data_IF_801074506328
#
_entry.id   IF_801074506328
#
_cell.length_a   1.000
_cell.length_b   1.000
_cell.length_c   1.000
_cell.angle_alpha   90.00
_cell.angle_beta   90.00
_cell.angle_gamma   90.00
#
_symmetry.space_group_name_H-M   'P 1'
#
loop_
_entity.id
_entity.type
_entity.pdbx_description
1 polymer ?
#
# COMPACT_ATOMS: atom_id res chain seq x y z
N UNK A 1 -28.94 -29.70 -4.32
CA UNK A 1 -27.65 -28.95 -5.18
C UNK A 1 -27.38 -29.37 -6.19
N UNK A 2 -27.16 -28.04 -7.17
CA UNK A 2 -26.56 -28.81 -8.59
C UNK A 2 -25.46 -29.40 -8.58
N UNK A 3 -24.93 -30.52 -9.10
CA UNK A 3 -23.72 -30.92 -9.07
C UNK A 3 -22.66 -30.79 -10.64
N UNK A 4 -21.86 -31.41 -10.44
CA UNK A 4 -20.98 -31.73 -11.74
C UNK A 4 -22.11 -32.68 -12.26
N UNK A 5 -22.34 -33.36 -12.35
CA UNK A 5 -23.42 -34.60 -12.80
C UNK A 5 -24.44 -34.42 -13.56
N UNK A 6 -25.18 -33.28 -12.65
CA UNK A 6 -26.54 -32.43 -13.85
C UNK A 6 -26.40 -31.96 -15.08
N UNK A 7 -24.55 -31.01 -15.31
CA UNK A 7 -24.11 -30.34 -16.31
C UNK A 7 -23.62 -31.40 -17.13
N UNK A 8 -23.14 -32.37 -16.72
CA UNK A 8 -22.63 -33.29 -17.76
C UNK A 8 -23.68 -33.85 -18.24
N UNK A 9 -24.78 -34.02 -17.78
CA UNK A 9 -25.85 -35.15 -17.99
C UNK A 9 -26.86 -33.86 -19.46
N UNK A 10 -27.25 -32.72 -18.75
CA UNK A 10 -27.56 -31.72 -19.84
C UNK A 10 -26.80 -31.37 -20.95
N UNK A 11 -25.57 -31.49 -21.10
CA UNK A 11 -24.31 -30.76 -21.74
C UNK A 11 -23.97 -32.42 -22.67
N UNK A 12 -24.42 -33.46 -22.56
CA UNK A 12 -24.20 -34.53 -22.92
C UNK A 12 -23.06 -35.40 -22.99
N UNK A 13 -21.83 -35.09 -22.05
CA UNK A 13 -20.62 -35.01 -21.76
C UNK A 13 -20.14 -36.02 -20.65
N UNK A 14 -19.34 -36.18 -20.61
CA UNK A 14 -18.91 -37.28 -19.19
C UNK A 14 -18.21 -35.94 -18.37
N UNK A 15 -18.73 -35.95 -16.50
CA UNK A 15 -17.91 -35.26 -15.53
C UNK A 15 -16.72 -34.54 -16.29
N UNK A 16 -15.61 -35.64 -16.47
CA UNK A 16 -13.93 -35.47 -16.41
C UNK A 16 -14.01 -33.91 -17.63
N UNK A 17 -15.01 -34.29 -19.17
CA UNK A 17 -15.25 -33.23 -20.20
C UNK A 17 -16.02 -32.16 -19.53
N UNK A 18 -17.22 -31.99 -18.36
CA UNK A 18 -17.14 -31.06 -17.47
C UNK A 18 -15.95 -30.33 -17.23
N UNK A 19 -15.41 -31.27 -16.34
CA UNK A 19 -14.31 -30.46 -15.41
C UNK A 19 -12.99 -29.69 -16.55
N UNK A 20 -12.87 -30.71 -17.45
CA UNK A 20 -11.61 -30.14 -18.27
C UNK A 20 -12.14 -28.60 -19.07
N UNK A 21 -13.57 -28.68 -19.68
CA UNK A 21 -13.91 -27.61 -20.27
C UNK A 21 -14.20 -26.39 -19.14
N UNK A 22 -14.56 -26.31 -17.94
CA UNK A 22 -14.39 -25.21 -17.34
C UNK A 22 -13.37 -24.84 -16.67
N UNK A 23 -12.15 -26.01 -16.65
CA UNK A 23 -11.35 -25.83 -15.88
C UNK A 23 -10.15 -25.01 -17.04
N UNK A 24 -10.61 -24.87 -18.05
CA UNK A 24 -9.95 -24.41 -19.49
C UNK A 24 -8.65 -25.16 -20.08
N UNK A 25 -8.21 -26.43 -19.57
CA UNK A 25 -7.31 -27.36 -20.07
C UNK A 25 -7.75 -28.07 -21.70
N UNK A 26 -6.20 -27.88 -22.13
CA UNK A 26 -6.77 -28.12 -23.62
C UNK A 26 -7.49 -29.73 -23.82
N UNK A 27 -7.65 -30.03 -25.26
CA UNK A 27 -8.78 -31.55 -25.45
C UNK A 27 -9.91 -31.33 -25.07
N UNK A 28 -10.49 -30.51 -25.13
CA UNK A 28 -11.83 -30.07 -25.21
C UNK A 28 -12.19 -29.65 -26.66
N UNK A 29 -12.71 -29.70 -27.27
CA UNK A 29 -13.29 -29.21 -28.67
C UNK A 29 -14.22 -27.90 -28.19
N UNK A 30 -14.13 -26.61 -28.83
CA UNK A 30 -15.21 -25.26 -28.50
C UNK A 30 -16.79 -25.82 -28.95
N UNK A 31 -16.93 -26.68 -29.44
CA UNK A 31 -17.99 -27.21 -29.15
C UNK A 31 -18.92 -27.74 -28.40
N UNK A 32 -17.82 -29.02 -27.58
CA UNK A 32 -18.37 -29.30 -26.08
C UNK A 32 -18.45 -28.14 -25.27
N UNK A 33 -17.33 -27.15 -25.18
CA UNK A 33 -16.98 -26.22 -24.20
C UNK A 33 -18.17 -25.46 -23.92
N UNK A 34 -18.64 -24.52 -25.60
CA UNK A 34 -19.87 -23.72 -25.36
C UNK A 34 -21.10 -24.51 -24.81
N UNK A 35 -21.17 -25.69 -25.29
CA UNK A 35 -22.24 -26.93 -24.87
C UNK A 35 -22.10 -26.74 -22.35
N UNK A 36 -21.08 -26.98 -22.46
CA UNK A 36 -20.94 -27.31 -21.24
C UNK A 36 -21.36 -25.67 -20.42
N UNK A 37 -20.73 -24.86 -20.87
CA UNK A 37 -21.08 -23.63 -20.44
C UNK A 37 -22.32 -23.27 -20.09
N UNK A 38 -23.02 -23.17 -21.63
CA UNK A 38 -24.29 -23.07 -21.08
C UNK A 38 -25.25 -23.65 -20.24
N UNK A 39 -25.09 -25.45 -20.42
CA UNK A 39 -25.71 -25.66 -19.20
C UNK A 39 -25.13 -25.33 -17.80
N UNK A 40 -24.21 -25.02 -17.52
CA UNK A 40 -23.67 -24.66 -16.24
C UNK A 40 -24.63 -23.13 -15.50
N UNK A 41 -25.11 -22.35 -16.83
CA UNK A 41 -25.23 -20.95 -16.65
C UNK A 41 -26.58 -21.34 -16.42
N UNK A 42 -27.51 -22.13 -17.13
CA UNK A 42 -28.99 -22.80 -17.19
C UNK A 42 -29.40 -23.44 -15.73
N UNK A 43 -28.43 -24.15 -15.18
CA UNK A 43 -28.45 -24.70 -14.37
C UNK A 43 -28.13 -23.98 -12.46
N UNK A 44 -27.45 -22.85 -13.61
CA UNK A 44 -26.31 -22.05 -12.11
C UNK A 44 -25.81 -22.49 -11.41
N UNK A 45 -24.85 -23.55 -11.72
CA UNK A 45 -23.87 -24.35 -11.76
C UNK A 45 -22.65 -23.36 -11.45
N UNK A 46 -22.45 -23.24 -10.21
CA UNK A 46 -20.38 -22.86 -10.04
C UNK A 46 -19.70 -23.67 -9.50
N UNK A 47 -18.37 -23.97 -10.62
CA UNK A 47 -17.63 -24.95 -9.73
C UNK A 47 -17.22 -24.97 -9.19
N UNK A 48 -16.60 -25.66 -7.93
CA UNK A 48 -16.09 -25.70 -6.50
C UNK A 48 -15.07 -25.37 -6.95
N UNK A 49 -14.73 -24.91 -6.17
CA UNK A 49 -13.06 -23.75 -5.78
C UNK A 49 -12.44 -25.25 -5.61
N UNK A 50 -12.92 -26.37 -4.62
CA UNK A 50 -11.89 -27.31 -4.30
C UNK A 50 -11.69 -28.86 -5.27
N UNK A 51 -12.60 -28.43 -6.24
CA UNK A 51 -12.91 -29.57 -7.63
C UNK A 51 -11.47 -29.04 -8.57
N UNK A 52 -11.09 -27.71 -8.42
CA UNK A 52 -10.60 -26.86 -9.41
C UNK A 52 -9.05 -26.88 -8.89
N UNK A 53 -9.14 -26.93 -7.47
CA UNK A 53 -7.72 -27.13 -6.29
C UNK A 53 -7.69 -28.36 -6.65
N UNK A 54 -8.35 -29.24 -6.42
CA UNK A 54 -7.81 -31.08 -6.40
C UNK A 54 -7.46 -31.27 -7.97
N UNK A 55 -7.89 -30.88 -8.87
CA UNK A 55 -7.38 -30.98 -10.55
C UNK A 55 -6.19 -30.09 -10.70
N UNK A 56 -5.71 -29.21 -10.65
CA UNK A 56 -4.74 -28.06 -10.58
C UNK A 56 -3.99 -28.43 -10.03
N UNK A 57 -3.89 -28.07 -8.46
CA UNK A 57 -3.06 -28.00 -7.25
C UNK A 57 -3.27 -26.22 -6.92
N UNK A 58 -3.83 -25.87 -7.66
CA UNK A 58 -4.01 -24.13 -7.67
C UNK A 58 -5.34 -24.08 -6.71
N UNK A 59 -5.16 -22.92 -6.15
CA UNK A 59 -6.65 -22.28 -4.93
C UNK A 59 -6.72 -20.79 -5.78
N UNK A 60 -6.42 -20.31 -6.57
CA UNK A 60 -6.62 -19.23 -7.07
C UNK A 60 -7.05 -17.79 -6.10
N UNK A 61 -6.35 -17.83 -5.18
CA UNK A 61 -6.83 -17.27 -3.78
C UNK A 61 -4.82 -16.65 -3.80
N UNK A 62 -5.08 -15.05 -3.38
CA UNK A 62 -3.98 -14.75 -3.03
C UNK A 62 -4.39 -14.07 -1.57
N UNK A 63 -3.15 -14.24 -0.78
CA UNK A 63 -3.02 -13.51 0.55
C UNK A 63 -2.45 -12.48 0.37
N UNK A 64 -3.32 -11.10 0.92
CA UNK A 64 -2.90 -9.81 1.06
C UNK A 64 -2.59 -9.62 2.97
N UNK A 65 -1.76 -9.74 3.27
CA UNK A 65 -1.47 -8.67 4.51
C UNK A 65 -0.37 -7.31 4.79
N UNK A 66 -1.71 -6.46 5.56
CA UNK A 66 -1.40 -5.39 5.83
C UNK A 66 -1.43 -5.15 7.09
N UNK A 67 -1.20 -3.81 8.09
CA UNK A 67 -1.27 -3.83 9.57
C UNK A 67 -2.87 -3.26 9.68
N UNK A 68 -2.94 -2.52 8.65
CA UNK A 68 -4.57 -1.64 8.98
C UNK A 68 -5.35 -1.39 7.90
N UNK A 69 -7.15 -1.56 7.82
CA UNK A 69 -7.47 -1.54 6.51
C UNK A 69 -8.64 -0.33 6.75
N UNK A 70 -8.40 0.34 7.79
CA UNK A 70 -8.93 1.99 7.62
C UNK A 70 -8.32 2.68 7.80
N UNK A 71 -7.41 3.02 7.25
CA UNK A 71 -6.62 3.63 6.70
C UNK A 71 -6.35 4.21 5.07
N UNK A 72 -6.35 5.06 4.61
CA UNK A 72 -6.27 5.79 3.39
C UNK A 72 -5.50 4.93 2.47
N UNK A 73 -4.07 4.90 2.79
CA UNK A 73 -3.12 4.04 1.82
C UNK A 73 -3.24 2.67 1.66
N UNK A 74 -3.48 1.95 2.69
CA UNK A 74 -3.57 0.64 2.83
C UNK A 74 -5.31 0.07 2.15
N UNK A 75 -5.97 1.28 2.26
CA UNK A 75 -7.35 0.43 1.48
C UNK A 75 -7.31 0.77 -0.35
N UNK A 76 -6.38 1.72 -0.26
CA UNK A 76 -6.26 2.23 -1.91
C UNK A 76 -5.26 1.06 -2.58
N UNK A 77 -4.22 0.39 -1.64
CA UNK A 77 -3.22 -0.49 -2.06
C UNK A 77 -4.50 -1.46 -2.39
N UNK A 78 -5.10 -1.98 -1.41
CA UNK A 78 -5.90 -3.04 -1.39
C UNK A 78 -6.65 -3.27 -2.46
N UNK A 79 -7.71 -1.80 -2.44
CA UNK A 79 -8.68 -1.78 -3.59
C UNK A 79 -7.96 -2.23 -5.43
N UNK A 80 -6.80 -1.63 -5.60
CA UNK A 80 -6.02 -1.34 -6.95
C UNK A 80 -5.61 -3.51 -6.95
N UNK A 81 -4.72 -3.88 -6.34
CA UNK A 81 -4.51 -5.05 -6.19
C UNK A 81 -5.81 -6.11 -5.89
N UNK A 82 -6.87 -5.66 -5.77
CA UNK A 82 -8.19 -6.78 -5.93
C UNK A 82 -8.62 -6.62 -7.05
N UNK A 83 -8.88 -5.54 -7.75
CA UNK A 83 -9.39 -5.18 -9.28
C UNK A 83 -7.69 -6.18 -10.36
N UNK A 84 -6.87 -6.01 -10.12
CA UNK A 84 -5.93 -6.94 -11.05
C UNK A 84 -6.61 -8.55 -10.47
N UNK A 85 -6.60 -8.47 -9.49
CA UNK A 85 -6.76 -10.03 -9.07
C UNK A 85 -8.34 -10.70 -9.69
N UNK A 86 -9.16 -9.87 -9.75
CA UNK A 86 -10.42 -10.09 -10.46
C UNK A 86 -10.43 -10.16 -11.63
N UNK A 87 -9.85 -9.21 -12.50
CA UNK A 87 -9.76 -9.60 -13.89
C UNK A 87 -8.84 -10.62 -14.56
N UNK A 88 -8.20 -10.77 -13.32
CA UNK A 88 -7.41 -12.47 -13.57
C UNK A 88 -7.97 -13.64 -13.10
N UNK A 89 -9.05 -13.63 -12.49
CA UNK A 89 -9.78 -14.48 -12.23
C UNK A 89 -9.55 -15.19 -10.76
N UNK A 90 -8.76 -14.65 -9.83
CA UNK A 90 -8.13 -14.60 -8.61
C UNK A 90 -9.02 -14.11 -7.35
N UNK A 91 -9.74 -15.20 -6.26
CA UNK A 91 -9.99 -14.04 -4.92
C UNK A 91 -8.59 -13.82 -4.17
N UNK A 92 -9.23 -13.11 -3.43
CA UNK A 92 -8.45 -12.21 -2.22
C UNK A 92 -8.93 -12.93 -0.69
N UNK A 93 -7.41 -13.39 -0.08
CA UNK A 93 -7.92 -13.16 1.46
C UNK A 93 -7.18 -12.62 2.14
N UNK A 94 -8.07 -11.56 2.90
CA UNK A 94 -7.47 -10.43 3.76
C UNK A 94 -6.97 -10.86 4.92
N UNK A 95 -5.60 -10.48 5.77
CA UNK A 95 -5.19 -10.88 6.81
C UNK A 95 -4.58 -9.95 7.33
N UNK A 96 -5.85 -9.43 8.15
CA UNK A 96 -5.63 -7.68 8.58
C UNK A 96 -4.40 -8.03 10.10
N UNK A 97 -3.23 -7.46 10.65
CA UNK A 97 -2.55 -8.10 11.53
C UNK A 97 -2.85 -7.39 12.58
N UNK A 98 -3.77 -5.74 12.82
CA UNK A 98 -3.64 -5.26 13.77
C UNK A 98 -2.43 -5.02 14.66
N UNK A 99 -2.57 -4.37 15.78
CA UNK A 99 -1.59 -4.23 16.77
C UNK A 99 -1.06 -5.28 17.27
N UNK A 100 -2.14 -6.50 17.58
CA UNK A 100 -1.90 -7.73 18.45
C UNK A 100 -0.44 -8.54 18.16
N UNK A 101 0.21 -8.99 18.31
CA UNK A 101 1.26 -9.82 18.26
C UNK A 101 0.62 -11.36 17.99
N UNK A 102 -0.28 -11.74 18.83
CA UNK A 102 -0.70 -12.76 19.25
C UNK A 102 -1.22 -12.96 17.57
N UNK A 103 -2.27 -11.79 16.71
CA UNK A 103 -2.89 -11.91 15.44
C UNK A 103 -1.80 -12.39 14.28
N UNK A 104 -0.39 -11.75 14.67
CA UNK A 104 0.56 -11.23 13.64
C UNK A 104 1.08 -13.29 13.89
N UNK A 105 1.11 -13.74 15.04
CA UNK A 105 2.00 -14.92 15.06
C UNK A 105 0.87 -16.29 14.11
N UNK A 106 -0.42 -15.75 14.25
CA UNK A 106 -1.29 -16.45 13.92
C UNK A 106 -1.38 -16.95 12.12
N UNK A 107 -0.93 -15.46 12.17
CA UNK A 107 -1.28 -15.50 10.38
C UNK A 107 -0.15 -15.74 10.04
N UNK A 108 1.35 -15.61 10.09
CA UNK A 108 2.62 -16.18 9.78
C UNK A 108 2.97 -17.48 10.28
N UNK A 109 2.36 -17.67 11.28
CA UNK A 109 2.98 -19.34 11.63
C UNK A 109 1.94 -20.42 11.25
N UNK A 110 0.48 -19.78 10.82
CA UNK A 110 -1.02 -20.81 11.05
C UNK A 110 -1.38 -20.62 9.41
N UNK A 111 -2.25 -19.41 9.30
CA UNK A 111 -3.21 -19.29 8.27
C UNK A 111 -2.24 -19.24 7.03
N UNK A 112 -0.94 -18.21 6.79
CA UNK A 112 -0.89 -18.51 5.90
C UNK A 112 0.20 -19.81 5.50
N UNK A 113 0.41 -20.40 6.38
CA UNK A 113 1.29 -21.79 5.93
C UNK A 113 0.13 -23.08 5.43
N UNK A 114 -1.07 -22.16 5.34
CA UNK A 114 -2.27 -23.60 4.99
C UNK A 114 -2.30 -23.50 3.77
N UNK A 115 -2.53 -24.75 2.96
CA UNK A 115 -2.59 -24.36 1.77
C UNK A 115 -3.68 -24.13 1.19
N UNK A 116 -4.18 -22.88 1.03
CA UNK A 116 -5.69 -22.03 0.75
C UNK A 116 -5.21 -20.89 -0.07
N UNK A 117 -3.97 -20.32 0.28
CA UNK A 117 -3.33 -19.32 -0.81
C UNK A 117 -2.31 -19.58 -2.03
N UNK A 118 -2.40 -19.01 -3.07
CA UNK A 118 -0.76 -19.12 -4.43
C UNK A 118 -0.01 -18.53 -3.98
N UNK A 119 -0.01 -17.12 -3.52
CA UNK A 119 0.87 -16.61 -3.21
C UNK A 119 0.17 -15.16 -1.99
N UNK A 120 1.76 -14.57 -1.80
CA UNK A 120 1.18 -13.80 -0.62
C UNK A 120 2.01 -12.14 -1.15
N UNK A 121 1.11 -11.15 -0.73
CA UNK A 121 1.29 -9.98 -0.97
C UNK A 121 1.65 -9.19 0.42
N UNK A 122 2.59 -8.82 1.02
CA UNK A 122 2.72 -7.73 2.07
C UNK A 122 2.60 -6.13 1.28
N UNK A 123 2.02 -5.60 2.04
CA UNK A 123 1.78 -4.13 2.04
C UNK A 123 1.99 -3.03 3.43
N UNK A 124 3.09 -2.88 3.35
CA UNK A 124 3.82 -1.99 4.57
C UNK A 124 4.23 -3.07 5.33
N UNK A 125 4.59 -4.25 5.62
CA UNK A 125 4.70 -4.95 6.47
C UNK A 125 5.67 -6.02 6.29
N UNK A 126 6.46 -5.57 7.18
CA UNK A 126 8.20 -6.41 6.87
C UNK A 126 7.75 -7.70 7.79
N UNK A 127 8.01 -8.47 6.96
CA UNK A 127 7.85 -10.26 7.98
C UNK A 127 9.14 -10.36 8.93
N UNK A 128 9.42 -10.70 9.94
CA UNK A 128 10.17 -11.32 10.32
C UNK A 128 11.21 -12.10 10.15
N UNK A 129 12.47 -12.52 9.85
CA UNK A 129 13.51 -12.93 9.26
C UNK A 129 12.93 -14.88 9.67
N UNK A 130 12.16 -15.33 10.67
CA UNK A 130 11.43 -16.60 11.30
C UNK A 130 10.09 -16.51 10.12
N UNK A 131 9.47 -16.14 10.06
CA UNK A 131 7.98 -15.51 9.44
C UNK A 131 8.70 -15.55 8.02
N UNK A 132 9.40 -15.06 7.11
CA UNK A 132 10.00 -15.27 6.12
C UNK A 132 10.96 -16.83 5.25
N UNK A 133 11.55 -17.38 6.28
CA UNK A 133 11.70 -18.72 6.23
C UNK A 133 10.54 -19.53 6.16
N UNK A 134 9.03 -19.31 7.41
CA UNK A 134 7.95 -19.90 7.24
C UNK A 134 7.44 -20.06 5.37
N UNK A 135 7.45 -18.43 5.31
CA UNK A 135 6.54 -18.91 3.93
C UNK A 135 7.71 -19.22 2.46
N UNK A 136 8.76 -18.63 2.81
CA UNK A 136 9.72 -20.14 1.80
C UNK A 136 9.61 -21.33 1.78
N UNK A 137 9.35 -22.15 2.74
CA UNK A 137 8.97 -23.19 3.42
C UNK A 137 8.18 -23.66 2.25
N UNK A 138 7.06 -22.67 2.27
CA UNK A 138 5.62 -23.46 1.26
C UNK A 138 5.54 -23.03 -0.14
N UNK A 139 6.89 -22.85 -0.66
CA UNK A 139 7.09 -22.81 -2.08
C UNK A 139 6.71 -21.17 -2.47
N UNK A 140 5.39 -20.54 -2.14
CA UNK A 140 4.85 -19.60 -2.55
C UNK A 140 5.22 -18.16 -2.67
N UNK A 141 5.27 -17.16 -3.77
CA UNK A 141 5.90 -16.41 -4.38
C UNK A 141 5.56 -14.97 -3.25
N UNK A 142 6.31 -14.31 -2.88
CA UNK A 142 6.04 -13.65 -1.99
C UNK A 142 6.37 -11.71 -2.75
N UNK A 143 5.78 -10.97 -2.88
CA UNK A 143 5.95 -9.93 -3.24
C UNK A 143 5.29 -8.73 -2.19
N UNK A 144 6.62 -7.71 -1.90
CA UNK A 144 6.45 -6.76 -0.50
C UNK A 144 6.09 -5.30 -1.32
N UNK A 145 5.42 -4.41 -0.86
CA UNK A 145 5.35 -2.72 -0.91
C UNK A 145 5.57 -1.99 0.58
N UNK A 146 6.35 -1.27 0.38
CA UNK A 146 6.51 -0.18 1.19
C UNK A 146 8.05 -0.22 1.51
N UNK A 147 8.62 -1.08 1.53
CA UNK A 147 10.20 -0.84 1.85
C UNK A 147 11.16 -2.34 1.39
N UNK A 148 12.67 -2.43 1.20
CA UNK A 148 12.97 -3.37 0.98
C UNK A 148 13.23 -4.45 2.06
N UNK A 149 13.29 -5.84 1.41
CA UNK A 149 12.76 -6.82 2.63
C UNK A 149 13.93 -7.99 1.79
N UNK A 150 15.01 -8.34 2.31
CA UNK A 150 15.71 -9.22 1.94
C UNK A 150 15.48 -10.78 1.05
N UNK A 151 15.97 -10.58 0.22
CA UNK A 151 15.13 -11.98 -0.79
C UNK A 151 13.86 -12.10 -1.38
N UNK A 152 13.12 -11.28 -1.12
CA UNK A 152 11.35 -10.80 -1.80
C UNK A 152 11.63 -9.58 -2.61
N UNK A 153 10.67 -9.99 -3.56
CA UNK A 153 10.82 -8.64 -4.50
C UNK A 153 9.85 -7.48 -3.96
N UNK A 154 10.11 -6.23 -3.74
CA UNK A 154 9.53 -5.14 -3.20
C UNK A 154 9.54 -4.34 -4.14
N UNK A 155 8.48 -3.43 -3.95
CA UNK A 155 8.19 -1.77 -4.50
C UNK A 155 8.07 -1.04 -3.59
N UNK A 156 8.84 0.11 -3.47
CA UNK A 156 8.91 0.91 -2.39
C UNK A 156 9.41 2.29 -3.09
N UNK A 157 8.67 3.24 -2.71
CA UNK A 157 9.33 4.98 -2.84
C UNK A 157 10.51 5.15 -2.44
N UNK A 158 11.46 6.37 -2.51
CA UNK A 158 12.59 6.63 -1.58
C UNK A 158 11.90 7.68 -0.82
N UNK A 159 11.69 7.34 0.22
CA UNK A 159 10.82 7.79 1.72
C UNK A 159 12.16 9.06 1.83
N UNK A 160 13.15 9.19 1.81
CA UNK A 160 14.06 10.00 2.53
C UNK A 160 14.04 11.01 1.05
N UNK A 161 14.05 10.48 -0.07
CA UNK A 161 14.04 11.69 -1.51
C UNK A 161 12.70 12.44 -1.25
N UNK A 162 11.44 12.04 -1.22
CA UNK A 162 10.28 11.99 -0.82
C UNK A 162 9.78 13.25 0.36
N UNK A 163 10.82 13.00 1.43
CA UNK A 163 10.47 14.05 2.23
C UNK A 163 11.98 15.51 1.82
N UNK A 164 12.93 14.99 1.54
CA UNK A 164 13.60 16.31 1.11
C UNK A 164 12.90 16.75 0.28
N UNK A 165 12.12 16.54 -0.80
CA UNK A 165 11.13 17.31 -2.23
C UNK A 165 10.60 18.43 -1.56
N UNK A 166 9.49 17.29 -0.31
CA UNK A 166 8.12 18.50 0.35
C UNK A 166 9.33 19.37 1.30
N UNK A 167 10.21 18.92 1.64
CA UNK A 167 11.10 20.43 2.56
C UNK A 167 11.65 21.40 1.40
N UNK A 168 12.51 20.73 0.37
CA UNK A 168 13.02 21.75 -0.15
C UNK A 168 12.38 22.86 -1.05
N UNK A 169 10.84 22.18 -1.16
CA UNK A 169 10.13 22.87 -2.13
C UNK A 169 9.57 24.27 -1.05
N UNK A 170 8.96 23.97 0.34
CA UNK A 170 9.22 25.16 1.10
C UNK A 170 10.35 26.15 1.74
N UNK A 171 11.68 25.52 1.40
CA UNK A 171 12.56 26.35 1.52
C UNK A 171 12.99 27.04 0.35
N UNK A 172 12.77 26.43 -0.54
CA UNK A 172 12.64 27.41 -2.10
C UNK A 172 11.71 28.47 -2.33
N UNK A 173 10.82 28.64 -2.05
CA UNK A 173 9.71 29.68 -1.21
C UNK A 173 10.04 30.77 -0.25
N UNK A 174 10.81 30.28 0.20
CA UNK A 174 11.18 31.38 1.31
C UNK A 174 11.54 31.29 2.85
N UNK A 175 10.84 30.10 2.77
CA UNK A 175 10.79 29.60 4.49
C UNK A 175 12.28 29.01 5.11
N UNK A 176 12.57 29.83 6.10
CA UNK A 176 13.47 29.55 7.28
C UNK A 176 13.14 28.42 8.43
N UNK A 177 11.96 29.00 8.53
CA UNK A 177 11.39 27.90 10.20
C UNK A 177 10.29 26.95 9.61
N UNK A 178 10.86 25.87 8.92
CA UNK A 178 10.19 24.90 9.23
C UNK A 178 10.10 23.55 9.56
N UNK A 179 9.03 23.15 10.38
CA UNK A 179 8.38 22.00 11.02
C UNK A 179 8.63 20.67 10.53
N UNK A 180 8.71 19.36 11.27
CA UNK A 180 8.28 18.45 10.70
C UNK A 180 7.06 17.87 11.75
N UNK A 181 5.72 16.87 11.64
CA UNK A 181 5.02 16.48 12.14
C UNK A 181 5.28 14.90 11.07
N UNK A 182 6.32 14.22 11.98
CA UNK A 182 6.76 12.97 11.14
C UNK A 182 6.06 11.53 12.36
N UNK A 183 6.20 10.47 11.79
CA UNK A 183 6.03 9.24 11.99
C UNK A 183 6.44 8.91 13.24
N UNK A 184 5.93 8.24 14.07
CA UNK A 184 6.71 7.35 15.61
C UNK A 184 7.75 6.33 14.99
N UNK A 185 8.95 6.35 16.03
CA UNK A 185 9.85 5.68 15.65
C UNK A 185 9.56 4.33 15.37
N UNK A 186 9.89 3.58 14.64
CA UNK A 186 9.81 2.31 13.83
C UNK A 186 10.15 1.12 14.89
N UNK A 187 9.27 0.10 14.97
CA UNK A 187 9.82 -1.33 16.02
C UNK A 187 10.38 -2.11 14.74
N UNK A 188 11.34 -3.13 15.42
CA UNK A 188 11.91 -4.36 14.37
C UNK A 188 10.83 -5.11 13.15
N UNK A 189 9.90 -4.29 13.56
CA UNK A 189 8.30 -5.13 12.67
C UNK A 189 8.28 -3.93 11.31
N UNK A 190 8.35 -2.69 11.91
CA UNK A 190 7.90 -1.52 10.70
C UNK A 190 9.41 -1.78 9.53
N UNK A 191 8.83 -1.13 8.58
CA UNK A 191 10.09 -0.48 7.56
C UNK A 191 10.54 0.87 8.21
N UNK A 192 11.51 1.17 7.77
CA UNK A 192 12.03 2.64 8.38
C UNK A 192 11.93 3.58 7.67
N UNK A 193 10.48 3.67 7.07
CA UNK A 193 9.74 5.13 6.77
C UNK A 193 10.02 6.16 7.64
N UNK A 194 9.54 6.08 8.64
CA UNK A 194 9.54 7.68 9.14
C UNK A 194 10.80 7.70 9.51
N UNK A 195 11.81 6.98 9.82
CA UNK A 195 13.63 7.61 10.20
C UNK A 195 13.75 8.25 9.07
N UNK A 196 13.60 7.59 7.56
CA UNK A 196 13.67 7.95 6.05
C UNK A 196 13.47 9.50 6.09
N UNK A 197 12.09 9.47 6.09
CA UNK A 197 11.21 10.89 5.67
C UNK A 197 11.45 11.98 7.15
N UNK A 198 11.83 11.56 7.88
CA UNK A 198 13.26 12.49 8.73
C UNK A 198 14.02 12.74 8.57
N UNK A 199 14.86 12.34 8.26
CA UNK A 199 16.00 12.12 7.87
C UNK A 199 16.53 12.88 6.45
N UNK A 200 15.51 12.93 5.65
CA UNK A 200 14.99 13.81 4.38
C UNK A 200 14.77 15.47 4.58
N UNK A 201 14.12 15.06 5.77
CA UNK A 201 13.48 16.27 5.90
C UNK A 201 14.88 17.03 6.57
N UNK A 202 15.47 16.65 7.79
CA UNK A 202 16.79 17.23 8.28
C UNK A 202 17.93 17.62 7.38
N UNK A 203 17.85 16.47 6.11
CA UNK A 203 18.74 17.25 5.01
C UNK A 203 18.79 17.90 4.44
N UNK A 204 17.38 18.20 3.99
CA UNK A 204 16.82 19.64 2.98
C UNK A 204 17.07 20.45 4.04
N UNK A 205 16.96 20.62 5.25
CA UNK A 205 17.58 21.76 5.95
C UNK A 205 19.39 22.08 5.96
N UNK A 206 20.02 21.23 6.60
CA UNK A 206 21.06 21.41 6.49
C UNK A 206 21.63 21.74 5.24
N UNK A 207 21.39 21.40 3.92
CA UNK A 207 21.77 21.63 2.83
C UNK A 207 21.57 23.03 2.70
N UNK A 208 20.77 23.51 2.82
CA UNK A 208 20.33 25.00 2.52
C UNK A 208 20.96 25.96 4.31
N UNK A 209 21.52 25.11 4.81
CA UNK A 209 22.50 26.24 5.75
C UNK A 209 20.96 26.30 7.15
N UNK A 210 20.07 25.91 7.31
CA UNK A 210 19.25 25.91 8.23
C UNK A 210 19.01 25.11 9.68
N UNK A 211 18.95 25.73 10.85
CA UNK A 211 19.22 25.36 12.19
C UNK A 211 17.96 24.09 12.15
N UNK A 212 18.53 22.72 12.15
CA UNK A 212 17.69 21.34 13.09
C UNK A 212 17.17 21.92 14.08
N UNK A 213 16.08 22.07 14.41
CA UNK A 213 15.17 22.53 16.13
C UNK A 213 14.77 21.14 16.18
N UNK A 214 15.39 20.79 17.37
CA UNK A 214 14.24 19.39 18.56
C UNK A 214 12.62 19.79 18.24
N UNK A 215 12.90 20.94 19.06
CA UNK A 215 11.19 21.57 19.36
C UNK A 215 9.80 21.32 17.70
N UNK A 216 10.58 21.66 16.53
CA UNK A 216 9.76 21.73 15.30
C UNK A 216 9.70 19.87 15.01
N UNK A 217 10.39 19.29 15.79
CA UNK A 217 9.89 17.93 15.49
C UNK A 217 8.69 17.33 16.57
N UNK A 218 7.66 17.03 16.04
CA UNK A 218 6.83 16.49 16.82
C UNK A 218 6.19 14.64 16.00
N UNK A 219 6.42 13.82 16.64
CA UNK A 219 6.05 12.20 15.95
C UNK A 219 5.08 12.29 16.38
N UNK A 220 4.15 11.85 15.24
CA UNK A 220 2.46 11.48 15.50
C UNK A 220 2.20 9.71 14.80
N UNK A 221 1.02 9.25 14.84
CA UNK A 221 0.62 8.08 14.59
C UNK A 221 0.06 8.09 13.03
N UNK A 222 0.25 8.62 11.93
CA UNK A 222 -0.25 8.60 10.90
C UNK A 222 -1.79 9.02 11.16
N UNK A 223 -2.04 9.24 11.83
CA UNK A 223 -3.44 9.71 11.76
C UNK A 223 -3.95 11.45 12.08
N UNK A 224 -5.77 11.58 11.20
CA UNK A 224 -5.41 13.29 11.42
C UNK A 224 -5.40 13.66 12.65
N UNK A 225 -6.06 13.04 13.90
CA UNK A 225 -5.95 13.10 15.20
C UNK A 225 -5.06 13.14 16.18
N UNK A 226 -3.80 12.65 15.91
CA UNK A 226 -2.35 12.44 16.38
C UNK A 226 -1.84 14.15 15.93
N UNK A 227 -1.87 14.27 14.24
CA UNK A 227 -1.25 15.62 13.37
C UNK A 227 -1.95 16.42 14.42
N UNK A 228 -3.52 16.95 14.30
CA UNK A 228 -3.85 18.24 14.94
C UNK A 228 -3.12 18.32 16.22
N UNK A 229 -3.07 17.54 17.37
CA UNK A 229 -2.55 17.77 18.27
C UNK A 229 -0.79 18.18 18.05
N UNK A 230 -0.68 17.63 17.48
CA UNK A 230 0.83 17.65 17.19
C UNK A 230 1.00 19.52 17.33
N UNK A 231 0.50 19.95 15.89
CA UNK A 231 0.36 20.94 15.44
C UNK A 231 -0.10 22.17 16.01
N UNK A 232 -1.19 21.45 16.77
CA UNK A 232 -1.53 22.43 17.87
C UNK A 232 -0.70 23.20 19.11
N UNK A 233 0.40 21.74 18.85
CA UNK A 233 1.66 22.10 20.17
C UNK A 233 2.62 22.98 19.59
N UNK A 234 2.94 22.80 18.29
CA UNK A 234 3.36 23.45 17.40
C UNK A 234 3.23 25.07 17.29
N UNK A 235 2.21 25.30 17.16
CA UNK A 235 1.27 26.54 16.25
C UNK A 235 1.15 27.53 17.66
N UNK A 236 0.79 26.77 18.72
CA UNK A 236 0.11 27.30 20.05
C UNK A 236 1.15 28.34 20.41
N UNK A 237 2.86 28.34 20.22
CA UNK A 237 3.81 29.31 20.75
C UNK A 237 3.72 30.35 20.03
N UNK A 238 3.22 31.47 19.52
CA UNK A 238 3.69 32.38 18.84
C UNK A 238 5.07 32.73 18.51
N UNK A 239 5.84 32.81 19.88
CA UNK A 239 7.40 32.96 19.45
C UNK A 239 8.34 31.90 18.87
N UNK A 240 7.60 30.64 18.67
CA UNK A 240 8.13 29.69 18.73
C UNK A 240 7.81 29.14 17.32
N UNK A 241 6.57 29.58 17.30
CA UNK A 241 5.66 28.90 15.83
C UNK A 241 6.47 28.81 14.32
N UNK A 242 6.39 27.55 13.58
CA UNK A 242 6.83 27.47 12.65
C UNK A 242 6.37 28.32 10.77
N UNK A 243 6.90 28.75 9.99
CA UNK A 243 6.26 29.08 9.30
C UNK A 243 5.55 28.05 8.07
N UNK A 244 6.10 27.05 8.72
CA UNK A 244 6.02 25.54 7.17
C UNK A 244 5.44 24.52 8.51
N UNK A 245 4.85 23.95 7.88
CA UNK A 245 5.24 22.42 7.96
C UNK A 245 4.91 21.22 7.15
N UNK A 246 5.99 20.31 7.30
CA UNK A 246 5.97 18.91 6.22
C UNK A 246 4.95 17.96 7.29
N UNK A 247 4.39 17.19 6.57
CA UNK A 247 3.72 16.38 7.39
C UNK A 247 4.14 14.77 6.26
N UNK A 248 4.36 13.98 7.72
CA UNK A 248 4.65 13.16 6.85
C UNK A 248 3.58 11.72 6.04
N UNK A 249 2.33 12.05 6.37
CA UNK A 249 1.14 11.63 5.11
C UNK A 249 0.37 12.73 4.94
N UNK A 250 -0.83 12.73 4.03
CA UNK A 250 -1.45 13.93 3.91
C UNK A 250 -3.38 13.75 4.89
N UNK A 251 -3.08 12.66 5.47
CA UNK A 251 -4.02 12.55 6.58
C UNK A 251 -3.44 13.51 7.83
N UNK A 252 -2.35 13.93 7.80
CA UNK A 252 -1.64 14.17 8.96
C UNK A 252 -1.31 15.77 8.43
N UNK A 253 -1.25 16.12 7.33
CA UNK A 253 -1.52 17.09 6.11
C UNK A 253 -3.14 17.91 6.85
N UNK A 254 -4.09 17.38 6.84
CA UNK A 254 -5.79 17.48 7.03
C UNK A 254 -5.72 17.89 8.34
N UNK A 255 -5.02 17.45 9.03
CA UNK A 255 -4.81 17.39 11.05
C UNK A 255 -4.13 18.85 11.33
N UNK A 256 -3.40 19.25 10.50
CA UNK A 256 -2.07 20.13 10.69
C UNK A 256 -3.18 21.17 10.03
N UNK A 257 -3.69 21.58 8.58
CA UNK A 257 -4.74 22.33 8.49
C UNK A 257 -5.77 22.68 9.04
N UNK A 258 -6.25 21.76 9.87
CA UNK A 258 -7.46 22.00 10.43
C UNK A 258 -7.15 22.64 12.32
N UNK A 259 -5.89 22.02 12.97
CA UNK A 259 -5.44 22.81 13.77
C UNK A 259 -5.33 23.99 13.53
N UNK A 260 -4.51 24.43 12.42
CA UNK A 260 -4.34 25.49 12.11
C UNK A 260 -5.48 26.54 12.07
N UNK A 261 -6.49 26.61 11.85
CA UNK A 261 -7.93 27.23 11.08
C UNK A 261 -8.36 26.87 12.88
N UNK A 262 -8.39 26.07 13.53
CA UNK A 262 -8.76 26.40 14.77
C UNK A 262 -8.42 27.49 15.61
N UNK A 263 -6.81 27.70 15.55
CA UNK A 263 -6.00 28.95 16.23
C UNK A 263 -6.10 30.55 15.10
N UNK A 264 -7.10 30.05 14.37
CA UNK A 264 -7.52 31.37 13.77
C UNK A 264 -6.64 31.50 12.40
N UNK A 265 -5.17 30.48 12.76
CA UNK A 265 -4.41 30.68 11.59
C UNK A 265 -5.22 30.20 10.31
N UNK A 266 -4.83 31.15 9.08
CA UNK A 266 -4.93 30.77 7.39
C UNK A 266 -3.70 29.90 6.29
N UNK A 267 -4.24 29.05 6.05
CA UNK A 267 -3.31 28.10 5.20
C UNK A 267 -3.36 28.64 4.08
N UNK A 268 -3.11 29.14 3.18
CA UNK A 268 -0.98 29.27 3.30
C UNK A 268 -0.60 30.14 3.93
N UNK A 269 -1.48 31.82 4.14
CA UNK A 269 -0.80 32.92 4.18
C UNK A 269 0.12 33.19 5.43
N UNK A 270 -0.58 31.99 6.75
CA UNK A 270 0.01 32.03 7.99
C UNK A 270 1.31 30.98 8.46
N UNK A 271 0.67 29.77 8.12
CA UNK A 271 1.43 28.51 7.61
C UNK A 271 1.04 27.85 6.74
N UNK A 272 1.90 26.98 5.93
CA UNK A 272 2.18 26.57 4.44
C UNK A 272 1.97 25.43 5.32
N UNK A 273 1.57 24.25 4.52
CA UNK A 273 1.64 22.68 4.98
C UNK A 273 1.76 21.78 3.50
N UNK A 274 2.83 21.00 3.75
CA UNK A 274 2.93 19.90 3.07
C UNK A 274 2.76 18.64 3.50
N UNK A 275 2.19 17.24 2.63
CA UNK A 275 2.05 16.23 3.09
C UNK A 275 2.70 15.42 2.11
N UNK A 276 2.55 14.05 2.31
CA UNK A 276 2.98 13.23 1.20
C UNK A 276 1.51 11.88 1.21
N UNK A 277 1.56 11.49 -0.46
CA UNK A 277 0.48 10.49 -0.69
C UNK A 277 -0.38 10.40 -1.97
N UNK A 278 -0.74 11.83 -2.10
CA UNK A 278 -1.83 12.50 -3.17
C UNK A 278 -3.37 12.17 -2.60
N UNK A 279 -3.01 11.41 -1.61
CA UNK A 279 -4.94 11.36 -0.62
C UNK A 279 -5.90 11.73 -1.91
N UNK A 280 -6.67 11.37 -1.86
CA UNK A 280 -8.20 11.92 -2.78
C UNK A 280 -8.62 12.72 -2.10
N UNK A 281 -8.77 12.87 -0.85
CA UNK A 281 -9.17 14.64 -0.50
C UNK A 281 -8.04 15.75 -0.37
N UNK A 282 -7.39 15.81 -0.54
CA UNK A 282 -5.96 16.80 -1.10
C UNK A 282 -6.30 17.61 -1.95
N UNK A 283 -6.81 17.56 -3.16
CA UNK A 283 -7.30 18.69 -3.79
C UNK A 283 -8.77 19.19 -3.31
N UNK A 284 -9.57 18.98 -2.65
CA UNK A 284 -10.46 19.62 -1.55
C UNK A 284 -10.05 20.60 -0.99
N UNK A 285 -8.92 19.79 0.49
CA UNK A 285 -7.98 20.20 1.15
C UNK A 285 -7.10 21.94 0.59
N UNK A 286 -6.89 21.57 -1.12
CA UNK A 286 -6.18 22.17 -1.20
C UNK A 286 -4.89 22.11 -1.28
N UNK A 287 -4.19 21.13 -0.78
CA UNK A 287 -3.03 20.33 0.12
C UNK A 287 -1.94 19.70 -0.92
N UNK A 288 -0.91 20.69 -0.87
CA UNK A 288 0.50 20.41 -1.57
C UNK A 288 0.95 19.22 -1.13
N UNK A 289 1.20 18.22 -2.27
CA UNK A 289 1.64 16.92 -1.58
C UNK A 289 2.76 16.06 -2.70
N UNK A 290 3.65 15.50 -1.90
CA UNK A 290 4.59 14.52 -2.84
C UNK A 290 3.30 13.11 -3.04
N UNK A 291 3.19 13.19 -4.28
CA UNK A 291 2.43 11.86 -5.13
C UNK A 291 3.23 10.92 -4.72
N UNK A 292 3.41 9.55 -4.37
CA UNK A 292 3.24 8.46 -4.52
C UNK A 292 2.76 7.33 -5.52
N UNK A 293 1.74 7.88 -5.99
CA UNK A 293 0.98 6.90 -6.90
C UNK A 293 0.21 5.56 -6.25
N UNK A 294 -0.07 5.28 -5.05
CA UNK A 294 -0.64 4.17 -4.04
C UNK A 294 -1.33 3.46 -4.94
N UNK A 295 -1.91 3.56 -5.87
CA UNK A 295 -2.77 2.73 -6.80
C UNK A 295 -2.04 2.29 -8.11
N UNK A 296 -1.08 2.67 -8.48
CA UNK A 296 0.16 2.15 -9.17
C UNK A 296 0.51 1.12 -8.81
N UNK A 297 1.41 1.55 -7.53
CA UNK A 297 2.31 0.27 -6.01
C UNK A 297 1.22 -0.78 -6.54
N UNK A 298 0.56 -0.84 -5.78
CA UNK A 298 -0.79 -2.10 -5.56
C UNK A 298 -1.25 -2.58 -7.20
N UNK A 299 -1.54 -2.04 -8.13
CA UNK A 299 -1.55 -2.58 -9.23
C UNK A 299 -0.14 -3.63 -9.68
N UNK A 300 1.08 -2.63 -9.10
CA UNK A 300 1.96 -3.62 -9.74
C UNK A 300 2.89 -4.50 -9.21
N UNK A 301 2.31 -4.43 -7.69
CA UNK A 301 2.77 -5.54 -6.89
C UNK A 301 1.76 -6.74 -7.43
N UNK A 302 0.28 -6.62 -7.77
CA UNK A 302 -0.07 -8.04 -8.07
C UNK A 302 -0.14 -8.38 -9.28
N UNK A 303 0.72 -7.51 -10.56
CA UNK A 303 0.80 -7.78 -11.87
C UNK A 303 2.08 -8.95 -11.41
N UNK A 304 3.31 -8.40 -10.90
CA UNK A 304 4.43 -8.73 -10.71
C UNK A 304 4.28 -10.43 -10.13
N UNK A 305 3.48 -10.09 -9.18
CA UNK A 305 3.03 -11.69 -8.25
C UNK A 305 2.27 -12.53 -9.20
N UNK A 306 1.30 -12.25 -9.88
CA UNK A 306 0.78 -12.97 -10.93
C UNK A 306 1.53 -13.83 -12.10
N UNK A 307 2.69 -12.72 -12.67
CA UNK A 307 2.96 -13.00 -13.74
C UNK A 307 4.48 -13.89 -13.25
N UNK A 308 4.75 -14.23 -11.99
CA UNK A 308 5.95 -15.21 -10.97
C UNK A 308 4.60 -16.79 -11.46
N UNK A 309 3.16 -16.41 -11.31
CA UNK A 309 2.34 -17.86 -10.82
C UNK A 309 2.35 -17.96 -12.01
N UNK A 310 1.78 -17.42 -13.06
CA UNK A 310 1.28 -17.89 -14.09
C UNK A 310 2.52 -18.52 -15.50
N UNK A 311 3.96 -17.91 -15.02
CA UNK A 311 4.53 -18.59 -16.27
C UNK A 311 5.23 -19.85 -15.58
N UNK A 312 5.73 -20.58 -16.17
CA UNK A 312 6.28 -22.13 -16.62
C UNK A 312 7.80 -21.37 -16.33
N UNK A 313 8.05 -20.68 -16.24
CA UNK A 313 9.59 -19.82 -16.79
C UNK A 313 10.36 -19.62 -16.03
N UNK A 314 11.28 -20.93 -14.96
CA UNK A 314 12.29 -19.94 -13.75
C UNK A 314 12.44 -18.41 -14.28
N UNK A 315 12.86 -18.15 -15.33
CA UNK A 315 13.61 -17.09 -15.38
C UNK A 315 12.74 -15.64 -15.19
N UNK A 316 11.38 -16.19 -15.09
CA UNK A 316 10.42 -14.59 -15.42
C UNK A 316 10.44 -14.47 -13.67
N UNK A 317 10.98 -15.14 -12.58
CA UNK A 317 11.10 -15.05 -10.93
C UNK A 317 12.85 -14.21 -11.10
N UNK A 318 13.29 -14.76 -11.57
CA UNK A 318 15.23 -14.03 -11.33
C UNK A 318 15.22 -12.76 -12.34
N UNK A 319 14.25 -12.61 -13.20
CA UNK A 319 14.60 -11.03 -13.41
C UNK A 319 13.95 -9.74 -13.53
N UNK A 320 12.93 -10.24 -12.08
CA UNK A 320 12.14 -9.36 -11.43
C UNK A 320 13.49 -8.06 -10.79
N UNK A 321 13.47 -7.07 -10.66
CA UNK A 321 14.55 -6.19 -9.52
C UNK A 321 13.89 -6.85 -8.16
N UNK A 322 14.94 -6.95 -7.01
CA UNK A 322 14.84 -7.26 -5.89
C UNK A 322 13.73 -6.05 -5.18
N UNK A 323 14.19 -4.90 -5.31
CA UNK A 323 13.85 -4.08 -4.94
C UNK A 323 13.67 -2.58 -6.14
N UNK A 324 12.28 -2.60 -6.62
CA UNK A 324 11.79 -1.47 -7.37
C UNK A 324 11.62 0.49 -6.77
N UNK A 325 12.68 0.81 -7.42
CA UNK A 325 11.94 1.94 -7.17
C UNK A 325 10.92 2.67 -8.07
N UNK A 326 10.11 2.94 -6.76
CA UNK A 326 8.52 4.27 -7.41
C UNK A 326 9.12 5.08 -7.54
N UNK A 327 8.27 5.36 -8.57
CA UNK A 327 8.49 7.68 -8.28
C UNK A 327 7.53 8.23 -8.00
N UNK A 328 8.35 9.11 -7.35
CA UNK A 328 7.37 10.43 -7.29
C UNK A 328 7.48 11.91 -7.26
N UNK A 329 5.77 12.67 -7.48
CA UNK A 329 5.94 13.61 -7.91
C UNK A 329 5.45 14.39 -6.79
N UNK A 330 6.22 15.83 -6.89
CA UNK A 330 5.11 17.17 -6.12
C UNK A 330 3.97 17.52 -6.56
N UNK A 331 3.06 17.50 -6.03
CA UNK A 331 1.92 18.25 -6.48
C UNK A 331 1.43 19.40 -5.86
N UNK A 332 2.18 20.41 -6.49
CA UNK A 332 1.40 21.83 -5.69
C UNK A 332 0.25 22.36 -6.05
N UNK A 333 -0.51 22.70 -4.94
CA UNK A 333 -1.84 23.45 -4.72
C UNK A 333 -1.99 24.72 -3.67
N UNK A 334 -2.69 24.92 -2.91
CA UNK A 334 -3.10 26.17 -2.33
C UNK A 334 -2.48 26.06 -1.06
N UNK A 335 -1.97 24.73 0.09
CA UNK A 335 -1.76 25.43 1.53
C UNK A 335 -0.31 25.65 1.15
N UNK A 336 -0.03 26.03 0.41
CA UNK A 336 1.87 26.42 0.28
C UNK A 336 1.64 27.58 -0.35
N UNK A 337 2.68 28.79 0.27
CA UNK A 337 2.89 30.06 -0.33
C UNK A 337 4.27 30.49 0.28
N UNK A 338 4.72 31.96 -0.06
CA UNK A 338 6.08 32.22 0.56
C UNK A 338 5.13 32.76 1.51
N UNK A 339 6.26 32.89 3.31
CA UNK A 339 6.14 33.40 4.22
C UNK A 339 5.65 34.76 3.99
N UNK A 340 5.01 35.31 5.10
CA UNK A 340 4.27 36.50 4.74
C UNK A 340 5.55 37.34 5.72
N UNK A 341 6.15 38.30 4.76
CA UNK A 341 6.75 39.37 5.08
C UNK A 341 6.56 39.85 6.74
N UNK A 342 7.49 39.56 7.72
CA UNK A 342 7.54 40.25 8.85
C UNK A 342 7.88 41.23 8.85
N UNK A 343 6.86 42.02 8.90
CA UNK A 343 6.97 43.92 9.43
C UNK A 343 7.70 44.07 10.46
N UNK A 344 9.08 44.46 10.58
CA UNK A 344 9.73 44.38 11.17
C UNK A 344 9.61 45.85 11.87
#
# INVERSE_FOLDING_TARGET
MVGIEDVARLAGVSTATVSRALSGKEHVSAKARDRVKSAAEELGYVASSSAYTLATGRHRNIGVVLPYVDRWFFSVALEAIEKVLIERGYDLTLYNLGESENSRSKIFNDFLLRKRVDGVLCVAVKPLESELMALNRTGKPVVGIGGPIHGIRTLSINDFNAAYLATDHLIGMGHTRVANIGGLPPTEMHFHQPTLRHNGYEKALQDNALPVRPTWFVPADYTIKGAYHAAKQMLGDPRNAPTAIVCASDEMGFGAIMAAKDLGMRVPEDVSIIGIDNHDMSEFFGLTTVNQDVRGQGRNAAERLLAVLESDDPSVETNLEENHDWPVELLIRHSTARPAQSNR
#
